data_IF_604266974689
#
_entry.id   IF_604266974689
#
_cell.length_a   1.000
_cell.length_b   1.000
_cell.length_c   1.000
_cell.angle_alpha   90.00
_cell.angle_beta   90.00
_cell.angle_gamma   90.00
#
_symmetry.space_group_name_H-M   'P 1'
#
loop_
_entity.id
_entity.type
_entity.pdbx_description
1 polymer ?
#
# COMPACT_ATOMS: atom_id res chain seq x y z
N UNK A 1 4.85 13.49 -18.86
CA UNK A 1 4.88 14.46 -18.67
C UNK A 1 4.15 14.16 -17.19
N UNK A 2 5.30 14.16 -16.13
CA UNK A 2 5.15 13.51 -14.77
C UNK A 2 4.78 13.94 -13.78
N UNK A 3 3.78 15.49 -14.40
CA UNK A 3 3.51 16.63 -13.12
C UNK A 3 2.34 16.05 -11.75
N UNK A 4 2.21 15.10 -11.94
CA UNK A 4 0.72 14.54 -11.51
C UNK A 4 1.12 13.99 -9.81
N UNK A 5 2.59 13.64 -9.62
CA UNK A 5 3.61 13.10 -8.42
C UNK A 5 4.18 13.97 -7.66
N UNK A 6 3.77 14.32 -6.34
CA UNK A 6 4.90 15.07 -5.35
C UNK A 6 5.62 14.21 -4.80
N UNK A 7 6.86 14.47 -5.43
CA UNK A 7 8.10 13.84 -4.61
C UNK A 7 8.59 14.31 -3.04
N UNK A 8 8.63 12.81 -2.11
CA UNK A 8 9.41 13.67 -0.82
C UNK A 8 10.84 12.92 -0.60
N UNK A 9 11.90 13.38 -1.02
CA UNK A 9 13.08 12.69 -0.26
C UNK A 9 13.36 12.77 0.39
N UNK A 10 13.62 12.10 1.64
CA UNK A 10 14.33 11.97 3.25
C UNK A 10 15.74 11.17 2.39
N UNK A 11 16.71 11.61 3.60
CA UNK A 11 18.21 11.36 3.89
C UNK A 11 17.82 9.35 3.77
N UNK A 12 17.14 9.21 4.70
CA UNK A 12 17.10 7.43 5.13
C UNK A 12 15.79 6.88 5.00
N UNK A 13 15.44 5.79 5.68
CA UNK A 13 14.63 5.54 5.69
C UNK A 13 13.64 5.53 7.13
N UNK A 14 14.45 6.21 8.11
CA UNK A 14 13.89 6.44 9.27
C UNK A 14 13.16 7.82 9.34
N UNK A 15 13.25 8.75 8.14
CA UNK A 15 12.85 9.81 7.53
C UNK A 15 11.72 9.67 6.87
N UNK A 16 11.99 8.63 5.74
CA UNK A 16 10.56 8.44 4.96
C UNK A 16 9.71 7.70 5.85
N UNK A 17 10.10 6.94 7.05
CA UNK A 17 9.32 6.57 7.63
C UNK A 17 7.87 7.34 8.58
N UNK A 18 9.01 8.39 9.25
CA UNK A 18 8.16 9.27 9.75
C UNK A 18 7.46 10.38 8.93
N UNK A 19 7.60 10.69 7.78
CA UNK A 19 7.08 11.51 7.01
C UNK A 19 5.56 10.34 6.61
N UNK A 20 5.37 8.97 6.46
CA UNK A 20 4.34 8.56 6.30
C UNK A 20 3.41 8.34 7.50
N UNK A 21 4.46 8.27 9.03
CA UNK A 21 3.76 8.12 10.21
C UNK A 21 2.93 9.00 10.59
N UNK A 22 3.35 10.52 9.98
CA UNK A 22 2.65 11.48 10.03
C UNK A 22 1.14 11.96 9.23
N UNK A 23 1.15 10.89 8.19
CA UNK A 23 0.35 11.41 7.45
C UNK A 23 -0.88 10.05 7.08
N UNK A 24 -0.50 9.20 8.05
CA UNK A 24 -1.33 8.15 8.61
C UNK A 24 -1.59 8.91 10.04
N UNK A 25 -1.34 9.16 11.15
CA UNK A 25 -1.83 9.79 12.24
C UNK A 25 -2.81 10.50 11.97
N UNK A 26 -2.08 11.81 11.14
CA UNK A 26 -3.33 12.61 10.48
C UNK A 26 -4.54 12.47 9.88
N UNK A 27 -4.79 11.06 9.26
CA UNK A 27 -6.05 10.63 8.42
C UNK A 27 -6.55 9.89 9.46
N UNK A 28 -5.73 9.48 10.44
CA UNK A 28 -6.38 8.68 11.49
C UNK A 28 -7.06 9.73 13.19
N UNK A 29 -6.55 10.70 12.53
CA UNK A 29 -7.06 11.95 13.67
C UNK A 29 -8.07 12.76 13.06
N UNK A 30 -8.04 12.31 11.13
CA UNK A 30 -9.18 12.90 11.13
C UNK A 30 -10.85 12.34 10.48
N UNK A 31 -10.48 10.45 10.83
CA UNK A 31 -11.73 9.33 11.01
C UNK A 31 -11.60 8.77 9.73
N UNK A 32 -10.25 8.84 8.95
CA UNK A 32 -10.35 8.66 7.95
C UNK A 32 -11.01 6.87 7.01
N UNK A 33 -10.99 6.64 5.82
CA UNK A 33 -10.82 5.38 5.29
C UNK A 33 -9.17 4.95 4.98
N UNK A 34 -8.13 4.17 5.83
CA UNK A 34 -7.33 4.36 5.47
C UNK A 34 -6.97 2.67 5.07
N UNK A 35 -6.04 2.30 4.09
CA UNK A 35 -5.58 1.49 3.52
C UNK A 35 -4.09 1.08 3.62
N UNK A 36 -3.32 0.38 4.36
CA UNK A 36 -1.99 -0.43 5.06
C UNK A 36 -1.49 -1.62 3.45
N UNK A 37 -0.32 -1.48 3.56
CA UNK A 37 0.50 -2.32 2.85
C UNK A 37 1.91 -2.98 3.52
N UNK A 38 1.70 -4.22 3.29
CA UNK A 38 3.15 -4.46 3.59
C UNK A 38 4.31 -4.40 3.83
N UNK A 39 5.64 -4.92 4.25
CA UNK A 39 6.53 -4.63 4.30
C UNK A 39 7.57 -3.98 5.51
N UNK A 40 9.24 -4.08 5.56
CA UNK A 40 9.45 -3.36 7.00
C UNK A 40 9.63 -2.16 7.22
N UNK A 41 9.33 -0.85 5.88
CA UNK A 41 9.66 0.90 5.99
C UNK A 41 8.10 0.99 6.62
N UNK A 42 7.32 0.42 5.75
CA UNK A 42 5.49 0.66 6.08
C UNK A 42 5.54 0.37 8.51
N UNK A 43 5.87 -1.04 8.03
CA UNK A 43 5.78 -1.78 9.65
C UNK A 43 6.81 -0.34 10.59
N UNK A 44 8.00 0.36 10.49
CA UNK A 44 8.30 1.41 10.76
C UNK A 44 7.38 2.64 11.03
N UNK A 45 6.88 2.91 10.03
CA UNK A 45 5.63 4.14 10.31
C UNK A 45 4.71 3.41 10.75
N UNK A 46 4.03 2.57 10.96
CA UNK A 46 2.94 2.25 11.75
C UNK A 46 3.49 3.03 13.37
N UNK A 47 4.58 1.91 13.66
CA UNK A 47 5.10 2.17 15.07
C UNK A 47 5.31 3.89 15.39
N UNK A 48 5.82 4.16 14.46
CA UNK A 48 5.92 6.15 14.77
C UNK A 48 4.69 6.69 14.91
N UNK A 49 2.97 6.00 14.09
CA UNK A 49 2.18 6.51 13.65
C UNK A 49 1.08 6.13 14.92
N UNK A 50 1.59 4.88 16.19
CA UNK A 50 0.77 4.18 16.60
C UNK A 50 1.56 5.80 18.24
N UNK A 51 2.78 6.24 17.91
CA UNK A 51 2.91 6.80 18.75
C UNK A 51 2.68 8.31 18.55
N UNK A 52 2.53 8.80 17.63
CA UNK A 52 2.29 9.84 17.37
C UNK A 52 0.76 10.52 17.39
N UNK A 53 -0.33 9.33 17.38
CA UNK A 53 -2.08 9.63 17.30
C UNK A 53 -2.09 8.09 18.37
N UNK A 54 -2.25 8.13 19.57
CA UNK A 54 -2.73 6.67 20.46
C UNK A 54 -4.19 6.45 19.85
N UNK A 55 -4.79 7.13 19.46
CA UNK A 55 -6.37 6.75 19.53
C UNK A 55 -6.62 6.89 17.66
N UNK A 56 -7.41 5.59 17.26
CA UNK A 56 -8.00 5.39 16.27
C UNK A 56 -8.83 4.99 16.05
N UNK A 57 -10.14 5.67 17.13
CA UNK A 57 -11.62 5.33 17.31
C UNK A 57 -12.15 6.46 15.93
N UNK A 58 -13.02 5.61 15.24
CA UNK A 58 -13.46 6.49 14.19
C UNK A 58 -12.75 6.12 12.74
N UNK A 59 -11.72 5.97 12.59
CA UNK A 59 -10.91 5.82 11.51
C UNK A 59 -11.27 3.99 11.23
N UNK A 60 -11.08 3.96 9.81
CA UNK A 60 -11.38 2.52 9.39
C UNK A 60 -10.49 2.00 8.61
N UNK A 61 -9.36 0.75 8.82
CA UNK A 61 -8.28 0.04 9.08
C UNK A 61 -8.60 -1.03 7.72
N UNK A 62 -7.98 -0.56 6.13
CA UNK A 62 -7.84 -1.54 5.09
C UNK A 62 -6.48 -1.89 4.76
N UNK A 63 -6.91 -3.07 3.75
CA UNK A 63 -5.82 -3.01 3.45
C UNK A 63 -5.73 -3.35 1.48
N UNK A 64 -3.94 -3.05 1.24
CA UNK A 64 -3.71 -2.80 -0.24
C UNK A 64 -3.88 -4.24 -1.15
N UNK A 65 -3.40 -5.17 0.00
CA UNK A 65 -3.36 -6.74 -0.40
C UNK A 65 -2.93 -7.42 0.62
N UNK A 66 -2.97 -8.85 0.37
CA UNK A 66 -2.65 -9.67 1.55
C UNK A 66 -2.69 -10.76 0.67
N UNK A 67 -1.46 -12.01 2.00
CA UNK A 67 -1.06 -13.10 1.27
C UNK A 67 -1.76 -14.12 1.75
N UNK A 68 -2.59 -15.32 0.97
CA UNK A 68 -3.31 -16.48 1.48
C UNK A 68 -2.32 -17.26 2.73
N UNK A 69 -2.64 -16.86 4.05
CA UNK A 69 -1.88 -17.01 4.70
C UNK A 69 -2.97 -16.65 6.60
N UNK A 70 -2.50 -17.81 7.14
CA UNK A 70 -3.15 -17.29 8.43
C UNK A 70 -3.04 -15.87 9.25
N UNK A 71 -3.88 -15.65 9.64
CA UNK A 71 -3.44 -13.62 10.02
C UNK A 71 -2.37 -13.55 11.31
N UNK A 72 -1.87 -14.62 12.21
CA UNK A 72 -0.84 -14.62 12.88
C UNK A 72 0.38 -15.29 12.41
N UNK A 73 0.61 -16.02 10.76
CA UNK A 73 1.55 -15.90 9.81
C UNK A 73 2.72 -14.79 10.20
N UNK A 74 4.37 -15.31 10.09
CA UNK A 74 4.96 -14.21 9.96
C UNK A 74 4.93 -13.16 8.23
N UNK A 75 4.09 -13.93 7.86
CA UNK A 75 4.17 -13.48 6.00
C UNK A 75 2.79 -12.92 5.46
N UNK A 76 1.98 -12.57 6.83
CA UNK A 76 0.63 -11.97 6.76
C UNK A 76 0.91 -10.24 6.86
N UNK A 77 0.24 -9.18 6.39
CA UNK A 77 0.22 -7.73 6.00
C UNK A 77 -0.64 -7.53 7.28
N UNK A 78 -2.02 -8.26 7.42
CA UNK A 78 -2.57 -7.79 8.44
C UNK A 78 -1.62 -8.01 9.98
N UNK A 79 -0.86 -9.34 10.03
CA UNK A 79 -0.23 -9.78 11.14
C UNK A 79 1.01 -8.52 11.14
N UNK A 80 1.60 -8.33 10.40
CA UNK A 80 2.69 -7.16 11.15
C UNK A 80 1.86 -5.66 11.08
N UNK A 81 0.74 -5.59 10.95
CA UNK A 81 0.33 -4.26 11.14
C UNK A 81 -0.60 -4.16 12.41
N UNK A 82 -1.20 -5.32 13.09
CA UNK A 82 -1.23 -5.80 14.12
C UNK A 82 -0.66 -5.84 15.27
N UNK A 83 0.96 -6.18 14.85
CA UNK A 83 2.18 -5.87 15.71
C UNK A 83 2.82 -4.49 15.43
N UNK A 84 2.70 -4.10 15.07
CA UNK A 84 3.47 -2.61 14.37
C UNK A 84 2.35 -1.56 14.47
N UNK A 85 0.87 -1.63 14.65
CA UNK A 85 0.18 -0.40 14.82
C UNK A 85 -0.65 -0.90 15.86
N UNK A 86 -1.72 -1.73 15.61
CA UNK A 86 -3.03 -1.84 16.60
C UNK A 86 -2.94 -2.61 17.75
N UNK A 87 -1.91 -3.47 17.92
CA UNK A 87 -1.61 -3.70 19.37
C UNK A 87 -1.13 -2.33 20.56
N UNK A 88 -0.16 -1.77 19.61
CA UNK A 88 0.01 -0.44 20.48
C UNK A 88 -0.61 0.54 20.64
N UNK A 89 -2.06 0.68 19.61
CA UNK A 89 -2.90 1.99 20.05
C UNK A 89 -4.00 1.79 21.21
N UNK A 90 -4.08 2.93 22.00
CA UNK A 90 -5.12 3.28 23.20
C UNK A 90 -6.38 2.91 23.06
N UNK A 91 -6.91 3.43 21.46
CA UNK A 91 -8.30 3.14 21.18
C UNK A 91 -8.36 2.53 19.93
N UNK A 92 -9.06 1.68 19.59
CA UNK A 92 -9.63 0.80 17.85
C UNK A 92 -9.63 1.16 17.04
N UNK A 93 -9.52 1.76 15.68
CA UNK A 93 -10.21 1.77 14.78
C UNK A 93 -11.28 0.26 14.39
N UNK A 94 -11.96 0.70 13.22
CA UNK A 94 -12.85 -0.33 12.39
C UNK A 94 -11.82 -1.27 11.30
N UNK A 95 -11.25 -2.19 11.88
CA UNK A 95 -10.34 -2.96 10.92
C UNK A 95 -11.75 -4.08 10.40
N UNK A 96 -11.00 -3.75 8.51
CA UNK A 96 -11.45 -4.34 7.71
C UNK A 96 -10.53 -5.27 6.60
N UNK A 97 -9.76 -6.39 7.32
CA UNK A 97 -8.99 -7.27 6.89
C UNK A 97 -9.16 -8.20 5.88
N UNK A 98 -8.16 -8.14 5.00
CA UNK A 98 -8.14 -9.66 4.09
C UNK A 98 -8.46 -10.76 4.88
N UNK A 99 -9.73 -11.75 4.90
CA UNK A 99 -9.34 -13.31 5.31
C UNK A 99 -8.43 -14.03 4.31
N UNK A 100 -7.15 -13.74 4.52
CA UNK A 100 -6.49 -15.08 3.65
C UNK A 100 -5.92 -15.84 4.12
N UNK A 101 -7.09 -16.65 5.40
CA UNK A 101 -7.34 -18.29 5.86
C UNK A 101 -7.93 -18.62 5.33
N UNK A 102 -8.96 -18.53 4.83
CA UNK A 102 -10.20 -18.66 3.23
C UNK A 102 -9.43 -18.84 2.27
N UNK A 103 -10.28 -19.68 0.59
CA UNK A 103 -9.84 -19.86 -0.27
C UNK A 103 -9.57 -18.53 -0.96
N UNK A 104 -9.03 -18.42 -1.97
CA UNK A 104 -8.52 -17.21 -2.68
C UNK A 104 -9.45 -16.41 -3.15
N UNK A 105 -10.69 -17.04 -3.86
CA UNK A 105 -11.81 -16.73 -4.60
C UNK A 105 -12.66 -15.83 -3.27
N UNK A 106 -12.95 -16.63 -2.72
CA UNK A 106 -14.35 -16.83 -1.13
C UNK A 106 -13.43 -15.11 -0.51
N UNK A 107 -12.30 -15.04 -0.30
CA UNK A 107 -11.51 -14.06 0.79
C UNK A 107 -11.60 -12.65 -0.12
N UNK A 108 -11.07 -12.61 -1.59
CA UNK A 108 -11.31 -11.68 -2.92
C UNK A 108 -12.93 -11.31 -2.74
N UNK A 109 -14.08 -11.90 -3.03
CA UNK A 109 -15.54 -11.39 -2.74
C UNK A 109 -16.11 -11.10 -1.26
N UNK A 110 -15.60 -11.84 -0.53
CA UNK A 110 -15.95 -11.12 0.95
C UNK A 110 -15.16 -9.75 1.28
N UNK A 111 -14.04 -9.40 0.92
CA UNK A 111 -13.27 -8.40 1.03
C UNK A 111 -14.54 -7.14 -0.14
N UNK A 112 -14.24 -7.63 -1.33
CA UNK A 112 -15.36 -6.83 -2.36
C UNK A 112 -16.03 -6.28 -1.77
N UNK A 113 -17.19 -7.09 -1.13
CA UNK A 113 -18.52 -6.85 -0.55
C UNK A 113 -18.07 -5.68 0.49
N UNK A 114 -17.35 -5.70 1.36
CA UNK A 114 -17.06 -5.24 2.53
C UNK A 114 -16.40 -3.92 1.65
N UNK A 115 -15.90 -3.81 0.86
CA UNK A 115 -14.98 -2.57 0.45
C UNK A 115 -16.17 -1.63 -0.92
N UNK A 116 -17.11 -1.99 -1.57
CA UNK A 116 -18.67 -1.88 -2.07
C UNK A 116 -19.15 -0.48 -1.02
N UNK A 117 -19.10 0.55 -2.15
CA UNK A 117 -19.38 1.49 -1.94
C UNK A 117 -18.28 2.65 -0.55
N UNK A 118 -17.68 2.18 -0.43
CA UNK A 118 -16.29 2.86 0.02
C UNK A 118 -15.28 3.32 -0.79
N UNK A 119 -15.22 4.79 -0.07
CA UNK A 119 -13.88 5.38 -1.08
C UNK A 119 -12.25 5.32 0.44
N UNK A 120 -11.52 5.15 -0.08
CA UNK A 120 -10.55 4.84 0.51
C UNK A 120 -9.90 6.39 0.49
N UNK A 121 -9.47 6.98 1.63
CA UNK A 121 -9.25 8.82 1.94
C UNK A 121 -7.61 8.62 1.82
N UNK A 122 -6.89 7.41 2.39
CA UNK A 122 -5.67 7.46 2.16
C UNK A 122 -5.28 5.85 1.91
N UNK A 123 -4.57 5.89 0.85
CA UNK A 123 -4.26 4.50 0.50
C UNK A 123 -2.42 4.33 0.66
N UNK A 124 -1.63 4.13 1.00
CA UNK A 124 -0.32 3.34 2.01
C UNK A 124 -0.03 2.19 0.62
N UNK A 125 0.83 2.61 -0.06
CA UNK A 125 1.52 1.52 -1.05
C UNK A 125 3.18 1.14 -1.53
N UNK A 126 3.87 0.07 -1.10
CA UNK A 126 4.83 -0.25 -1.50
C UNK A 126 5.10 -0.19 -3.00
N UNK A 127 6.60 -0.50 -3.29
CA UNK A 127 7.32 -0.38 -4.81
C UNK A 127 7.94 -1.75 -4.48
N UNK A 128 8.07 -2.67 -5.44
CA UNK A 128 8.13 -3.85 -5.81
C UNK A 128 9.87 -3.95 -6.46
N UNK A 129 11.05 -4.57 -6.32
CA UNK A 129 12.16 -4.20 -7.15
C UNK A 129 12.14 -4.34 -8.77
N UNK A 130 10.84 -4.74 -8.98
CA UNK A 130 10.37 -5.07 -10.46
C UNK A 130 9.52 -4.27 -10.39
N UNK A 131 8.81 -3.38 -9.81
CA UNK A 131 7.94 -2.30 -10.43
C UNK A 131 6.38 -2.56 -9.94
N UNK A 132 6.06 -3.85 -9.62
CA UNK A 132 4.88 -4.08 -8.75
C UNK A 132 4.43 -2.86 -7.34
N UNK A 133 2.79 -2.87 -7.46
CA UNK A 133 2.37 -2.48 -6.18
C UNK A 133 0.86 -3.26 -5.56
N UNK A 134 1.06 -3.41 -4.34
CA UNK A 134 0.23 -4.08 -3.97
C UNK A 134 0.76 -5.47 -4.17
N UNK A 135 -0.47 -6.57 -4.95
CA UNK A 135 -0.10 -7.70 -5.37
C UNK A 135 -0.02 -7.48 -7.29
N UNK A 136 0.23 -6.39 -7.70
CA UNK A 136 -0.25 -5.82 -8.97
C UNK A 136 1.43 -6.80 -10.13
N UNK A 137 1.83 -7.47 -10.76
CA UNK A 137 2.58 -7.90 -10.84
C UNK A 137 2.99 -7.41 -12.53
N UNK A 138 4.35 -7.07 -12.86
CA UNK A 138 4.05 -6.57 -13.79
C UNK A 138 3.77 -8.01 -15.70
N UNK A 139 2.84 -7.02 -16.23
CA UNK A 139 2.66 -7.89 -17.16
C UNK A 139 1.68 -9.16 -17.28
N UNK A 140 1.25 -9.12 -15.87
CA UNK A 140 0.43 -10.12 -14.82
C UNK A 140 -1.20 -9.97 -15.73
N UNK A 141 -2.28 -10.62 -15.94
CA UNK A 141 -3.51 -10.79 -16.49
C UNK A 141 -4.36 -9.79 -15.39
N UNK A 142 -3.92 -9.69 -13.90
CA UNK A 142 -4.92 -9.19 -13.30
C UNK A 142 -4.61 -7.24 -13.20
N UNK A 143 -3.54 -6.75 -14.27
CA UNK A 143 -3.39 -5.57 -14.77
C UNK A 143 -4.66 -5.31 -15.45
N UNK A 144 -5.13 -6.50 -16.18
CA UNK A 144 -6.50 -6.10 -16.94
C UNK A 144 -7.92 -6.26 -16.25
N UNK A 145 -7.72 -6.44 -15.52
CA UNK A 145 -9.10 -6.50 -14.21
C UNK A 145 -9.63 -4.67 -14.14
N UNK A 146 -10.83 -4.84 -15.01
CA UNK A 146 -11.75 -3.59 -15.00
C UNK A 146 -13.06 -3.30 -14.08
N UNK A 147 -13.51 -4.36 -13.85
CA UNK A 147 -14.71 -4.91 -12.87
C UNK A 147 -14.73 -5.48 -11.61
N UNK A 148 -13.88 -5.92 -11.31
CA UNK A 148 -13.74 -6.47 -10.14
C UNK A 148 -12.84 -5.15 -8.85
N UNK A 149 -13.14 -5.06 -8.04
CA UNK A 149 -12.61 -3.91 -7.27
C UNK A 149 -11.29 -5.28 -6.01
N UNK A 150 -11.63 -6.28 -6.44
CA UNK A 150 -10.37 -7.27 -5.49
C UNK A 150 -10.51 -8.81 -6.21
N UNK A 151 -9.22 -9.29 -6.17
CA UNK A 151 -8.71 -10.07 -7.01
C UNK A 151 -7.93 -11.03 -6.39
N UNK A 152 -7.50 -12.76 -6.59
CA UNK A 152 -6.91 -13.35 -6.61
C UNK A 152 -5.67 -13.07 -7.26
N UNK A 153 -4.27 -13.04 -6.90
CA UNK A 153 -2.90 -13.18 -7.51
C UNK A 153 -2.10 -14.09 -7.28
N UNK A 154 -1.18 -14.51 -8.26
CA UNK A 154 -0.35 -15.28 -7.88
C UNK A 154 0.93 -14.63 -7.53
N UNK A 155 1.73 -15.25 -6.70
CA UNK A 155 3.18 -14.36 -6.26
C UNK A 155 4.13 -15.09 -6.78
N UNK A 156 4.87 -13.57 -7.30
CA UNK A 156 6.19 -13.89 -8.61
C UNK A 156 7.44 -13.32 -7.87
N UNK A 157 7.27 -13.21 -6.14
CA UNK A 157 8.52 -13.20 -5.59
C UNK A 157 7.63 -13.47 -4.09
N UNK A 158 8.95 -13.79 -3.85
CA UNK A 158 9.11 -14.53 -1.96
C UNK A 158 7.69 -13.53 -1.32
N UNK A 159 7.30 -13.98 -0.07
CA UNK A 159 7.16 -15.35 -0.17
C UNK A 159 5.95 -15.56 -1.42
N UNK A 160 6.37 -17.17 -1.96
CA UNK A 160 5.55 -17.54 -2.88
C UNK A 160 4.53 -18.77 -2.69
N UNK A 161 3.08 -17.46 -2.20
CA UNK A 161 1.99 -17.93 -1.87
C UNK A 161 1.12 -16.85 -2.42
N UNK A 162 0.04 -17.55 -2.67
CA UNK A 162 -1.11 -17.00 -3.31
C UNK A 162 -1.51 -15.57 -2.36
N UNK A 163 -1.97 -14.65 -3.43
CA UNK A 163 -2.33 -13.30 -3.11
C UNK A 163 -3.87 -12.64 -3.00
N UNK A 164 -4.03 -11.85 -2.57
CA UNK A 164 -5.55 -11.31 -2.49
C UNK A 164 -4.96 -9.58 -3.04
N UNK A 165 -5.24 -9.11 -3.99
CA UNK A 165 -4.88 -7.95 -4.01
C UNK A 165 -6.02 -6.78 -4.53
N UNK A 166 -6.00 -5.37 -4.42
CA UNK A 166 -7.02 -4.48 -5.04
C UNK A 166 -6.43 -4.21 -6.38
N UNK A 167 -7.77 -4.07 -7.37
CA UNK A 167 -7.10 -3.53 -8.56
C UNK A 167 -7.11 -2.62 -9.18
N UNK A 168 -6.69 -2.40 -10.31
CA UNK A 168 -6.26 -1.02 -10.58
C UNK A 168 -8.00 0.00 -10.38
N UNK A 169 -9.00 -0.07 -10.76
CA UNK A 169 -9.79 0.64 -10.65
C UNK A 169 -10.21 0.86 -9.01
N UNK A 170 -9.85 0.23 -8.36
CA UNK A 170 -9.85 0.16 -6.70
C UNK A 170 -8.75 0.92 -5.74
N UNK A 171 -7.69 1.01 -7.08
CA UNK A 171 -6.70 1.74 -6.20
C UNK A 171 -6.49 3.44 -6.73
N UNK A 172 -6.66 3.15 -7.95
CA UNK A 172 -7.17 4.50 -8.82
C UNK A 172 -8.11 5.67 -8.08
N UNK A 173 -9.34 4.53 -7.04
CA UNK A 173 -10.25 5.32 -6.74
C UNK A 173 -9.95 6.09 -5.20
N UNK A 174 -8.73 6.32 -5.01
CA UNK A 174 -8.73 6.21 -3.58
C UNK A 174 -8.52 8.13 -3.67
N UNK A 175 -9.23 8.82 -2.53
CA UNK A 175 -9.13 10.25 -2.32
C UNK A 175 -6.93 10.45 -2.33
N UNK A 176 -6.44 9.90 -2.04
CA UNK A 176 -4.88 10.08 -2.13
C UNK A 176 -3.89 8.91 -1.77
N UNK A 177 -3.06 8.67 -2.52
CA UNK A 177 -2.13 7.47 -2.78
C UNK A 177 -0.84 8.06 -2.72
N UNK A 178 -0.47 7.46 -1.78
CA UNK A 178 1.17 7.44 -1.37
C UNK A 178 1.96 6.43 -1.43
N UNK A 179 2.54 6.53 -1.94
CA UNK A 179 3.95 5.34 -2.07
C UNK A 179 5.16 5.62 -1.02
N UNK A 180 5.56 4.99 -0.51
CA UNK A 180 6.70 4.15 0.18
C UNK A 180 7.24 3.38 -0.60
N UNK A 181 8.74 3.97 -0.83
CA UNK A 181 10.29 3.42 -1.22
C UNK A 181 11.41 3.70 -0.33
N UNK A 182 12.30 2.64 -0.08
CA UNK A 182 13.20 2.95 0.63
C UNK A 182 14.86 1.69 0.16
N UNK A 183 15.80 2.43 0.20
CA UNK A 183 17.07 1.25 -0.50
C UNK A 183 17.16 1.50 -1.81
N UNK A 184 18.66 1.05 -2.06
CA UNK A 184 19.03 1.25 -3.44
C UNK A 184 17.86 -0.19 -4.40
N UNK A 185 17.96 -1.05 -3.86
CA UNK A 185 17.43 -2.17 -4.99
C UNK A 185 15.84 -1.69 -5.34
N UNK A 186 15.31 -0.65 -4.79
CA UNK A 186 14.08 0.29 -5.67
C UNK A 186 14.54 0.96 -7.18
N UNK A 187 15.84 1.74 -6.77
CA UNK A 187 16.40 2.83 -7.33
C UNK A 187 15.66 3.13 -8.88
N UNK A 188 15.68 1.63 -9.31
CA UNK A 188 15.48 1.63 -11.16
C UNK A 188 13.82 1.13 -11.04
N UNK A 189 12.97 0.63 -9.98
CA UNK A 189 11.86 0.61 -10.33
C UNK A 189 11.15 2.19 -9.99
N UNK A 190 11.50 2.93 -9.10
CA UNK A 190 11.16 4.26 -8.40
C UNK A 190 11.42 5.06 -9.53
N UNK A 191 12.51 5.17 -10.51
CA UNK A 191 12.93 5.47 -12.14
C UNK A 191 11.74 5.23 -13.28
N UNK A 192 11.73 4.30 -13.64
CA UNK A 192 10.90 3.91 -14.13
C UNK A 192 9.33 4.10 -13.87
N UNK A 193 9.15 4.41 -12.79
CA UNK A 193 7.43 4.77 -11.69
C UNK A 193 7.18 5.77 -12.34
N UNK A 194 7.97 7.07 -12.33
CA UNK A 194 8.16 8.25 -11.62
C UNK A 194 8.87 8.96 -13.24
N UNK A 195 9.80 8.69 -13.92
CA UNK A 195 10.20 9.20 -14.56
C UNK A 195 10.24 8.69 -16.06
N UNK A 196 9.38 7.70 -16.43
CA UNK A 196 8.89 7.36 -17.94
C UNK A 196 7.33 7.17 -17.88
N UNK A 197 7.06 7.10 -19.04
CA UNK A 197 5.68 6.71 -19.75
C UNK A 197 4.82 5.62 -18.93
N UNK A 198 3.64 5.51 -18.00
CA UNK A 198 3.10 4.42 -17.91
C UNK A 198 3.03 3.08 -18.41
N UNK A 199 3.30 2.31 -17.74
CA UNK A 199 2.91 0.96 -18.47
C UNK A 199 3.21 -0.11 -18.14
N UNK A 200 2.56 -1.67 -18.38
CA UNK A 200 2.19 -2.43 -17.69
C UNK A 200 3.40 -3.32 -16.99
N UNK A 201 4.41 -3.35 -17.54
CA UNK A 201 5.63 -3.88 -17.29
C UNK A 201 6.14 -3.01 -16.56
N UNK A 202 5.83 -2.05 -15.97
CA UNK A 202 5.80 -0.99 -14.06
C UNK A 202 4.61 -0.82 -13.32
N UNK A 203 3.70 -1.79 -13.14
CA UNK A 203 2.86 -1.05 -12.32
C UNK A 203 2.43 -0.34 -11.51
N UNK A 204 3.04 0.51 -10.76
CA UNK A 204 3.50 1.33 -9.96
C UNK A 204 2.74 2.91 -10.91
N UNK A 205 3.62 2.99 -11.64
CA UNK A 205 2.95 3.85 -12.88
C UNK A 205 1.82 4.11 -13.29
N UNK A 206 0.84 2.87 -13.05
CA UNK A 206 -0.35 2.89 -13.87
C UNK A 206 -1.32 3.32 -12.66
N UNK A 207 -0.57 3.45 -11.43
CA UNK A 207 -1.55 4.02 -9.90
C UNK A 207 -1.40 5.32 -9.98
N UNK A 208 -2.58 6.63 -9.95
CA UNK A 208 -2.72 7.43 -9.52
C UNK A 208 -3.56 7.60 -9.19
N UNK A 209 -4.10 8.23 -7.94
CA UNK A 209 -4.68 8.87 -7.69
C UNK A 209 -5.70 9.45 -8.51
N UNK A 210 -6.69 9.27 -8.54
CA UNK A 210 -8.33 10.43 -10.08
C UNK A 210 -8.72 11.56 -9.15
N UNK A 211 -8.56 11.75 -8.35
CA UNK A 211 -8.39 13.01 -7.54
C UNK A 211 -7.22 14.11 -7.46
N UNK A 212 -6.21 13.68 -7.68
CA UNK A 212 -4.73 13.88 -8.37
C UNK A 212 -4.21 14.32 -6.96
N UNK A 213 -4.59 13.64 -5.81
CA UNK A 213 -3.40 13.78 -4.92
C UNK A 213 -2.39 12.20 -4.79
N UNK A 214 -1.66 12.24 -5.78
CA UNK A 214 -0.74 11.00 -5.44
C UNK A 214 1.26 11.84 -4.94
N UNK A 215 1.22 10.78 -4.08
CA UNK A 215 2.89 11.53 -3.33
C UNK A 215 4.00 9.89 -3.30
N UNK A 216 5.01 10.50 -3.48
CA UNK A 216 5.89 9.23 -3.49
C UNK A 216 7.05 9.92 -2.33
N UNK A 217 7.38 9.35 -1.38
CA UNK A 217 7.75 9.43 -0.44
C UNK A 217 9.12 8.22 -0.59
N UNK A 218 10.71 8.84 -0.51
CA UNK A 218 11.52 8.26 -0.92
C UNK A 218 12.59 8.45 0.22
N UNK A 219 13.35 7.71 0.23
CA UNK A 219 15.14 8.02 0.53
C UNK A 219 15.99 8.51 -0.40
N UNK A 220 17.24 8.77 -0.48
CA UNK A 220 18.08 9.31 -1.30
C UNK A 220 18.55 7.88 -1.60
N UNK A 221 18.79 6.83 -1.84
CA UNK A 221 18.71 5.22 -1.93
C UNK A 221 17.98 4.90 -3.20
N UNK A 222 16.78 4.96 -2.87
CA UNK A 222 15.72 4.99 -4.12
C UNK A 222 15.12 5.63 -4.77
N UNK A 223 15.75 6.70 -4.36
CA UNK A 223 15.70 8.32 -5.75
C UNK A 223 16.78 8.25 -6.28
N UNK A 224 17.82 7.41 -6.16
CA UNK A 224 19.35 7.73 -6.64
C UNK A 224 19.38 7.63 -8.28
N UNK A 225 17.96 6.92 -9.16
CA UNK A 225 18.13 6.86 -10.46
C UNK A 225 16.76 8.01 -11.14
N UNK A 226 15.96 8.59 -10.07
CA UNK A 226 15.48 9.98 -11.00
C UNK A 226 16.24 10.80 -11.59
N UNK A 227 15.83 11.05 -12.61
CA UNK A 227 16.11 12.02 -13.68
C UNK A 227 15.43 13.29 -13.15
N UNK A 228 16.38 14.14 -12.60
CA UNK A 228 15.90 15.36 -12.23
C UNK A 228 15.31 16.32 -13.69
#
# INVERSE_FOLDING_TARGET
MTDDVRLIIEDDMEGAATVVAKLLAEAAAAEQQIALTGGRTPGRAYELAAQMQPGWDGAGVWWGDERCVPPDDERSNYGLAKRALLDRLATQPAVHRIRGELLPDEAASEYEDELRGVRLDLLLLGIGPDGHTASLFPNEPTLGELERLVVPAEAKHEPYVERITLTLPALTAAARVVFLATGEEKADAVARAFGEPPSRATPVSLVRSALGDTTAVLDRAAAAHLRR
#
